data_IF_061164988828
#
_entry.id   IF_061164988828
#
_cell.length_a   1.000
_cell.length_b   1.000
_cell.length_c   1.000
_cell.angle_alpha   90.00
_cell.angle_beta   90.00
_cell.angle_gamma   90.00
#
_symmetry.space_group_name_H-M   'P 1'
#
loop_
_entity.id
_entity.type
_entity.pdbx_description
1 polymer ?
#
# COMPACT_ATOMS: atom_id res chain seq x y z
N UNK A 1 10.07 27.69 -40.69
CA UNK A 1 9.89 27.34 -39.52
C UNK A 1 10.90 28.04 -38.20
N UNK A 2 10.77 29.23 -38.27
CA UNK A 2 11.57 30.03 -37.38
C UNK A 2 11.65 30.38 -36.19
N UNK A 3 12.81 29.93 -35.65
CA UNK A 3 12.93 29.09 -34.21
C UNK A 3 12.70 30.98 -33.06
N UNK A 4 12.07 30.25 -32.25
CA UNK A 4 11.76 31.50 -30.73
C UNK A 4 13.29 32.05 -30.56
N UNK A 5 14.34 31.82 -31.01
CA UNK A 5 15.69 32.17 -31.02
C UNK A 5 15.68 33.68 -31.30
N UNK A 6 15.08 33.67 -32.75
CA UNK A 6 15.53 35.18 -33.28
C UNK A 6 14.25 36.02 -33.25
N UNK A 7 13.72 36.18 -32.24
CA UNK A 7 12.46 36.77 -31.48
C UNK A 7 13.09 37.71 -30.88
N UNK A 8 14.20 37.71 -29.80
CA UNK A 8 14.76 38.30 -28.83
C UNK A 8 16.63 38.55 -28.83
N UNK A 9 17.14 38.96 -29.65
CA UNK A 9 18.36 39.35 -30.15
C UNK A 9 19.12 40.39 -29.38
N UNK A 10 18.07 40.97 -28.54
CA UNK A 10 18.60 41.85 -27.41
C UNK A 10 18.10 41.61 -25.81
N UNK A 11 18.18 40.50 -25.44
CA UNK A 11 18.25 40.41 -24.09
C UNK A 11 19.53 39.82 -23.21
N UNK A 12 19.54 40.93 -22.64
CA UNK A 12 20.61 41.16 -21.47
C UNK A 12 20.93 39.88 -19.97
N UNK A 13 21.54 38.81 -21.26
CA UNK A 13 22.08 37.31 -19.90
C UNK A 13 22.89 36.45 -20.91
N UNK A 14 24.06 37.24 -21.17
CA UNK A 14 25.25 37.16 -21.58
C UNK A 14 26.66 37.54 -20.57
N UNK A 15 27.12 36.91 -19.98
CA UNK A 15 28.07 37.54 -19.06
C UNK A 15 27.35 38.12 -17.70
N UNK A 16 27.92 36.77 -16.92
CA UNK A 16 27.77 37.41 -15.15
C UNK A 16 28.90 35.92 -14.39
N UNK A 17 29.47 35.36 -15.36
CA UNK A 17 30.52 34.08 -14.52
C UNK A 17 31.33 35.03 -13.69
N UNK A 18 30.25 35.30 -13.02
CA UNK A 18 31.37 35.81 -11.79
C UNK A 18 30.31 36.06 -10.14
N UNK A 19 30.86 35.31 -9.50
CA UNK A 19 29.73 35.08 -8.22
C UNK A 19 29.74 36.11 -7.81
N UNK A 20 29.02 37.01 -7.14
CA UNK A 20 28.28 37.89 -5.98
C UNK A 20 27.14 37.41 -5.55
N UNK A 21 27.53 36.78 -4.56
CA UNK A 21 26.44 36.44 -3.53
C UNK A 21 25.31 37.15 -3.35
N UNK A 22 24.38 37.64 -3.84
CA UNK A 22 23.31 38.53 -4.05
C UNK A 22 22.39 38.24 -2.48
N UNK A 23 23.46 38.96 -1.56
CA UNK A 23 22.85 38.66 -0.21
C UNK A 23 20.97 39.20 -0.13
N UNK A 24 20.50 37.53 -0.28
CA UNK A 24 18.46 37.43 -0.15
C UNK A 24 18.11 38.37 1.00
N UNK A 25 18.60 39.09 1.44
CA UNK A 25 18.12 39.69 2.86
C UNK A 25 17.66 40.85 2.27
N UNK A 26 18.76 41.65 0.87
CA UNK A 26 18.09 42.75 0.87
C UNK A 26 17.35 43.16 -0.35
N UNK A 27 16.78 41.70 -1.39
CA UNK A 27 15.91 41.43 -1.87
C UNK A 27 14.72 41.40 -1.24
N UNK A 28 14.72 40.86 -0.09
CA UNK A 28 13.64 40.58 1.02
C UNK A 28 12.84 41.67 1.39
N UNK A 29 13.87 42.47 1.89
CA UNK A 29 13.89 43.44 2.73
C UNK A 29 12.91 45.08 1.68
N UNK A 30 13.31 44.74 0.22
CA UNK A 30 13.12 46.02 -0.50
C UNK A 30 11.52 45.62 -0.84
N UNK A 31 10.97 44.17 -0.77
CA UNK A 31 10.25 42.93 -1.42
C UNK A 31 8.92 43.56 0.24
N UNK A 32 9.58 43.24 1.02
CA UNK A 32 8.76 43.83 2.26
C UNK A 32 8.61 45.41 2.49
N UNK A 33 8.72 46.13 2.04
CA UNK A 33 8.78 47.92 1.99
C UNK A 33 8.25 48.18 0.37
N UNK A 34 7.71 47.73 -0.84
CA UNK A 34 6.97 47.57 -1.81
C UNK A 34 5.76 46.98 -1.72
N UNK A 35 5.41 45.75 -1.16
CA UNK A 35 4.32 44.57 -0.99
C UNK A 35 3.71 45.13 -0.04
N UNK A 36 4.45 45.55 1.54
CA UNK A 36 3.48 45.41 2.87
C UNK A 36 3.95 44.26 3.12
N UNK A 37 3.89 44.02 4.34
CA UNK A 37 4.23 43.10 4.93
C UNK A 37 3.65 41.67 4.72
N UNK A 38 4.12 40.47 4.64
CA UNK A 38 3.33 39.22 4.29
C UNK A 38 2.63 38.81 5.53
N UNK A 39 1.21 38.83 4.59
CA UNK A 39 0.29 38.12 5.76
C UNK A 39 1.08 36.75 6.34
N UNK A 40 1.63 36.62 7.67
CA UNK A 40 2.15 35.07 8.29
C UNK A 40 0.88 34.18 7.42
N UNK A 41 0.90 33.35 6.79
CA UNK A 41 -0.10 32.19 6.67
C UNK A 41 0.06 31.04 7.68
N UNK A 42 0.38 31.42 8.64
CA UNK A 42 0.09 30.76 10.02
C UNK A 42 -0.70 30.81 10.07
N UNK A 43 -1.86 30.06 9.53
CA UNK A 43 -3.01 29.44 9.97
C UNK A 43 -2.63 28.64 11.35
N UNK A 44 -3.14 28.29 11.98
CA UNK A 44 -3.31 27.69 13.10
C UNK A 44 -3.59 26.04 12.91
N UNK A 45 -2.29 25.29 12.13
CA UNK A 45 -2.29 24.02 11.69
C UNK A 45 -2.49 23.28 13.01
N UNK A 46 -4.26 22.70 13.26
CA UNK A 46 -4.48 22.10 14.68
C UNK A 46 -4.18 20.74 14.10
N UNK A 47 -3.06 20.16 14.72
CA UNK A 47 -3.15 18.99 14.86
C UNK A 47 -4.14 17.52 14.72
N UNK A 48 -3.87 16.70 13.28
CA UNK A 48 -4.59 15.97 13.51
C UNK A 48 -4.81 14.82 14.78
N UNK A 49 -4.26 14.94 15.44
CA UNK A 49 -4.07 14.20 16.92
C UNK A 49 -5.43 14.51 17.39
N UNK A 50 -6.07 15.62 17.51
CA UNK A 50 -7.34 15.86 17.88
C UNK A 50 -8.59 14.61 17.86
N UNK A 51 -8.54 14.53 16.75
CA UNK A 51 -9.39 13.21 16.64
C UNK A 51 -8.99 11.43 16.60
N UNK A 52 -7.92 11.22 16.93
CA UNK A 52 -7.42 10.49 17.65
C UNK A 52 -7.62 10.11 18.95
N UNK A 53 -7.48 11.55 19.47
CA UNK A 53 -7.91 11.44 20.82
C UNK A 53 -9.62 11.56 21.50
N UNK A 54 -9.94 12.04 20.69
CA UNK A 54 -11.20 12.00 20.24
C UNK A 54 -11.60 9.89 20.33
N UNK A 55 -10.86 9.66 19.61
CA UNK A 55 -11.78 8.41 18.90
C UNK A 55 -11.50 7.22 20.65
N UNK A 56 -9.96 7.78 21.22
CA UNK A 56 -9.27 7.06 22.33
C UNK A 56 -10.39 7.27 23.30
N UNK A 57 -10.96 8.55 23.88
CA UNK A 57 -11.70 8.92 24.82
C UNK A 57 -12.97 8.07 24.67
N UNK A 58 -13.78 8.17 23.30
CA UNK A 58 -15.10 7.40 23.01
C UNK A 58 -14.68 6.31 23.48
N UNK A 59 -13.81 5.60 22.84
CA UNK A 59 -13.39 4.32 23.58
C UNK A 59 -13.00 3.48 24.72
N UNK A 60 -12.50 5.06 25.32
CA UNK A 60 -12.38 4.45 26.72
C UNK A 60 -13.26 5.12 27.92
N UNK A 61 -14.42 5.90 27.11
CA UNK A 61 -16.14 5.73 27.75
C UNK A 61 -16.74 5.05 27.81
N UNK A 62 -16.84 3.87 26.28
CA UNK A 62 -17.54 2.72 25.84
C UNK A 62 -17.24 1.69 26.99
N UNK A 63 -15.45 1.52 27.42
CA UNK A 63 -15.52 0.19 27.77
C UNK A 63 -15.11 0.70 29.99
N UNK A 64 -16.00 1.78 30.22
CA UNK A 64 -16.20 2.53 31.71
C UNK A 64 -17.79 2.93 31.87
N UNK A 65 -18.62 2.34 30.78
CA UNK A 65 -20.16 2.59 30.72
C UNK A 65 -20.10 0.90 31.64
N UNK A 66 -20.91 1.22 32.69
CA UNK A 66 -21.39 0.51 33.55
C UNK A 66 -22.73 0.29 33.36
N UNK A 67 -23.50 -0.66 33.05
CA UNK A 67 -25.30 -0.92 33.29
C UNK A 67 -25.53 -0.28 34.17
N UNK A 68 -26.24 0.61 34.16
CA UNK A 68 -27.25 0.29 35.52
C UNK A 68 -28.47 -0.12 35.78
N UNK A 69 -28.07 -1.32 36.22
CA UNK A 69 -29.20 -2.21 36.75
C UNK A 69 -29.73 -1.74 38.26
N UNK A 70 -31.05 -1.38 37.72
CA UNK A 70 -32.32 -1.18 39.07
C UNK A 70 -32.21 -2.48 39.96
N UNK A 71 -31.12 -2.62 40.80
CA UNK A 71 -31.49 -3.45 42.13
C UNK A 71 -31.17 -3.16 43.72
N UNK A 72 -32.04 -2.65 44.17
CA UNK A 72 -32.05 -2.29 45.91
C UNK A 72 -31.45 -3.58 46.54
N UNK A 73 -30.27 -3.30 47.31
CA UNK A 73 -29.76 -4.37 48.76
C UNK A 73 -28.60 -4.15 48.40
N UNK A 74 -28.01 -3.93 49.77
CA UNK A 74 -27.06 -4.14 50.61
C UNK A 74 -25.45 -4.29 50.36
N UNK A 75 -24.70 -4.00 51.87
CA UNK A 75 -23.28 -3.41 52.04
C UNK A 75 -22.89 -4.29 52.05
N UNK A 76 -21.53 -3.71 51.29
CA UNK A 76 -19.83 -3.74 51.70
C UNK A 76 -19.31 -3.07 51.15
N UNK A 77 -18.07 -2.49 52.18
CA UNK A 77 -16.86 -2.01 52.36
C UNK A 77 -16.06 -1.04 51.51
N UNK A 78 -15.85 0.03 51.33
CA UNK A 78 -14.83 0.50 50.01
C UNK A 78 -13.60 0.28 50.07
N UNK A 79 -12.93 0.05 48.89
CA UNK A 79 -11.82 -0.19 48.52
C UNK A 79 -10.93 1.31 48.44
N UNK A 80 -9.74 1.18 48.80
CA UNK A 80 -8.90 2.99 48.64
C UNK A 80 -9.08 2.86 47.23
N UNK A 81 -9.15 3.76 46.79
CA UNK A 81 -8.53 4.45 45.40
C UNK A 81 -7.99 5.44 45.63
N UNK A 82 -7.15 5.15 44.65
CA UNK A 82 -5.52 6.25 44.31
C UNK A 82 -6.05 7.24 44.03
N UNK A 83 -5.67 8.76 44.40
CA UNK A 83 -6.21 10.10 44.18
C UNK A 83 -5.69 10.44 42.30
N UNK A 84 -6.60 10.33 41.80
CA UNK A 84 -6.63 11.06 40.26
C UNK A 84 -6.94 12.91 40.97
N UNK A 85 -5.77 13.20 40.11
CA UNK A 85 -5.87 14.96 40.27
C UNK A 85 -6.82 15.34 39.21
N UNK A 86 -7.78 15.94 40.02
CA UNK A 86 -9.17 16.82 39.38
C UNK A 86 -8.08 17.82 38.67
N UNK A 87 -9.01 18.14 37.07
CA UNK A 87 -8.64 18.72 36.18
C UNK A 87 -10.13 19.85 36.04
N UNK A 88 -10.11 20.98 36.75
CA UNK A 88 -11.38 21.62 36.88
C UNK A 88 -11.99 22.21 35.84
N UNK A 89 -11.26 22.46 34.10
CA UNK A 89 -11.62 22.52 32.78
C UNK A 89 -12.90 21.71 32.56
N UNK A 90 -12.73 20.41 32.04
CA UNK A 90 -13.60 19.83 31.42
C UNK A 90 -14.87 19.65 32.36
N UNK A 91 -14.75 20.19 33.76
CA UNK A 91 -16.41 20.04 34.30
C UNK A 91 -17.16 21.41 34.26
N UNK A 92 -15.98 22.51 33.85
CA UNK A 92 -16.60 23.70 32.94
C UNK A 92 -17.53 23.69 31.91
N UNK A 93 -16.81 23.08 31.15
CA UNK A 93 -17.46 22.96 30.04
C UNK A 93 -18.91 21.94 29.47
N UNK A 94 -18.61 20.93 30.01
CA UNK A 94 -19.73 19.75 30.48
C UNK A 94 -21.17 20.99 31.07
N UNK A 95 -20.83 21.59 32.14
CA UNK A 95 -21.80 22.50 32.96
C UNK A 95 -22.83 23.48 31.91
N UNK A 96 -21.73 24.20 30.91
CA UNK A 96 -21.90 25.47 30.14
C UNK A 96 -22.94 25.04 29.28
N UNK A 97 -22.80 23.44 28.41
CA UNK A 97 -23.77 23.23 27.83
C UNK A 97 -25.03 22.59 28.15
N UNK A 98 -24.89 22.47 29.32
CA UNK A 98 -26.37 21.55 30.27
C UNK A 98 -27.29 23.11 30.52
N UNK A 99 -26.38 23.86 31.08
CA UNK A 99 -27.30 25.11 31.66
C UNK A 99 -27.28 25.95 30.36
N UNK A 100 -26.70 26.28 29.25
CA UNK A 100 -27.18 26.88 27.85
C UNK A 100 -28.72 26.17 27.40
N UNK A 101 -29.06 24.74 27.44
CA UNK A 101 -30.26 24.17 27.26
C UNK A 101 -30.63 23.95 28.16
N UNK A 102 -30.89 24.64 29.39
CA UNK A 102 -31.80 24.90 30.51
C UNK A 102 -31.88 26.08 30.30
N UNK A 103 -31.34 27.03 29.99
CA UNK A 103 -31.36 28.54 29.52
C UNK A 103 -32.28 28.97 28.83
N UNK A 104 -32.06 28.00 27.53
CA UNK A 104 -32.90 27.87 26.26
C UNK A 104 -34.19 27.41 26.56
N UNK A 105 -34.95 26.71 27.60
CA UNK A 105 -35.93 26.26 28.13
C UNK A 105 -37.16 27.17 28.98
N UNK A 106 -36.05 27.78 29.36
CA UNK A 106 -37.10 29.04 30.20
C UNK A 106 -36.85 30.06 29.38
N UNK A 107 -37.06 30.55 28.38
CA UNK A 107 -37.44 31.71 27.54
C UNK A 107 -38.07 31.65 26.04
N UNK A 108 -38.71 30.20 26.20
CA UNK A 108 -39.61 29.96 25.07
C UNK A 108 -40.79 29.74 25.68
N UNK A 109 -41.26 29.76 27.17
CA UNK A 109 -42.43 28.52 27.53
C UNK A 109 -43.13 30.16 27.67
N UNK A 110 -43.80 31.38 27.15
CA UNK A 110 -44.10 32.39 27.69
C UNK A 110 -44.83 33.20 25.75
N UNK A 111 -44.63 32.65 25.27
CA UNK A 111 -45.14 32.62 23.74
C UNK A 111 -45.63 31.31 23.01
N UNK A 112 -45.59 30.50 23.49
CA UNK A 112 -46.38 29.08 23.47
C UNK A 112 -47.58 28.89 23.74
N UNK A 113 -48.25 30.17 24.31
CA UNK A 113 -49.81 29.72 25.06
C UNK A 113 -50.37 30.02 23.73
N UNK A 114 -50.08 30.21 22.25
CA UNK A 114 -51.00 30.33 21.41
C UNK A 114 -50.60 29.91 20.27
N UNK A 115 -49.68 29.08 20.22
CA UNK A 115 -49.08 27.97 19.18
C UNK A 115 -49.57 26.69 19.54
N UNK A 116 -50.46 26.68 17.63
CA UNK A 116 -51.15 25.46 17.83
C UNK A 116 -50.52 24.16 17.95
N UNK A 117 -51.20 22.90 18.61
CA UNK A 117 -50.13 22.02 18.76
C UNK A 117 -49.39 21.24 17.71
N UNK A 118 -50.28 21.48 16.83
CA UNK A 118 -49.79 21.04 15.38
C UNK A 118 -48.35 21.51 14.71
N UNK A 119 -48.17 23.05 15.18
CA UNK A 119 -47.16 23.87 14.55
C UNK A 119 -45.96 22.75 15.61
N UNK A 120 -46.38 23.10 16.88
CA UNK A 120 -45.15 22.80 17.11
C UNK A 120 -44.48 20.90 17.11
N UNK A 121 -46.11 20.16 16.69
CA UNK A 121 -45.56 18.62 16.28
C UNK A 121 -44.86 18.49 14.74
N UNK A 122 -45.29 20.06 13.88
CA UNK A 122 -44.29 19.98 12.71
C UNK A 122 -42.83 21.02 13.31
N UNK A 123 -42.54 20.71 13.87
CA UNK A 123 -41.41 21.42 14.14
C UNK A 123 -40.24 20.37 14.17
N UNK A 124 -41.21 19.47 15.40
CA UNK A 124 -40.49 18.50 16.03
C UNK A 124 -40.32 17.15 14.51
N UNK A 125 -41.01 17.29 13.64
CA UNK A 125 -41.23 16.37 12.62
C UNK A 125 -40.25 16.94 11.60
N UNK A 126 -39.99 18.09 11.48
CA UNK A 126 -38.59 19.00 10.39
C UNK A 126 -37.15 18.51 11.38
N UNK A 127 -37.19 18.47 12.61
CA UNK A 127 -35.92 17.95 13.02
C UNK A 127 -35.51 16.48 13.21
N UNK A 128 -36.30 15.54 13.36
CA UNK A 128 -37.06 14.41 13.05
C UNK A 128 -36.09 14.00 11.54
N UNK A 129 -36.30 14.66 10.57
CA UNK A 129 -36.23 14.71 9.07
C UNK A 129 -34.67 15.01 9.08
N UNK A 130 -34.57 16.46 9.06
CA UNK A 130 -33.01 16.92 9.46
C UNK A 130 -32.16 15.62 9.88
N UNK A 131 -32.44 15.49 11.23
CA UNK A 131 -31.65 14.23 11.68
C UNK A 131 -31.29 12.68 10.80
N UNK A 132 -32.52 12.45 9.74
CA UNK A 132 -32.63 11.25 8.96
C UNK A 132 -31.65 11.67 7.40
N UNK A 133 -31.85 12.98 7.17
CA UNK A 133 -31.03 13.00 6.09
C UNK A 133 -29.78 13.00 6.44
N UNK A 134 -29.12 13.83 7.62
CA UNK A 134 -27.72 13.69 8.22
C UNK A 134 -26.87 12.42 8.36
N UNK A 135 -28.23 11.67 9.16
CA UNK A 135 -27.95 10.72 9.33
C UNK A 135 -28.13 9.47 7.76
N UNK A 136 -28.39 9.20 6.98
CA UNK A 136 -28.31 8.90 5.92
C UNK A 136 -27.17 9.64 5.23
N UNK A 137 -26.56 10.45 4.65
CA UNK A 137 -25.46 11.34 4.32
C UNK A 137 -24.20 10.92 5.06
N UNK A 138 -24.08 10.69 6.36
CA UNK A 138 -22.85 9.87 7.11
C UNK A 138 -23.27 8.44 6.74
N UNK A 139 -23.97 7.68 6.82
CA UNK A 139 -24.13 6.06 6.82
C UNK A 139 -23.18 5.92 4.73
N UNK A 140 -24.06 6.76 4.39
CA UNK A 140 -23.35 6.51 2.71
C UNK A 140 -22.10 6.88 2.57
N UNK A 141 -21.38 8.30 3.23
CA UNK A 141 -19.91 8.63 3.50
C UNK A 141 -19.28 7.03 4.00
N UNK A 142 -19.95 6.43 4.70
CA UNK A 142 -19.15 5.81 5.63
C UNK A 142 -18.86 4.00 4.74
N UNK A 143 -20.25 3.99 4.14
CA UNK A 143 -20.43 2.64 3.20
C UNK A 143 -19.34 2.91 2.26
N UNK A 144 -19.04 3.93 1.34
CA UNK A 144 -18.25 4.63 0.29
C UNK A 144 -16.82 3.91 1.20
N UNK A 145 -16.65 4.65 2.03
CA UNK A 145 -15.51 4.64 2.65
C UNK A 145 -14.90 3.20 2.78
N UNK A 146 -15.67 2.21 2.96
CA UNK A 146 -15.34 0.80 3.93
C UNK A 146 -15.29 0.37 2.52
N UNK A 147 -16.27 0.19 1.13
CA UNK A 147 -15.87 -0.41 -0.41
C UNK A 147 -14.69 0.04 -0.73
N UNK A 148 -14.38 1.07 -0.70
CA UNK A 148 -13.09 1.83 -1.27
C UNK A 148 -12.04 1.43 0.03
N UNK A 149 -11.99 0.97 1.05
CA UNK A 149 -10.68 0.65 1.27
C UNK A 149 -10.88 -0.93 1.46
N UNK A 150 -11.78 -1.71 1.61
CA UNK A 150 -12.09 -2.92 0.99
C UNK A 150 -10.89 -3.06 -0.34
N UNK A 151 -11.60 -2.42 -1.47
CA UNK A 151 -11.03 -2.26 -2.76
C UNK A 151 -9.54 -2.25 -2.75
N UNK A 152 -8.91 -1.41 -1.93
CA UNK A 152 -7.41 -0.87 -2.14
C UNK A 152 -6.68 -1.89 -1.02
N UNK A 153 -7.26 -2.19 -0.16
CA UNK A 153 -6.41 -3.12 0.85
C UNK A 153 -6.65 -4.90 0.31
N UNK A 154 -7.54 -5.05 -1.00
CA UNK A 154 -7.44 -6.50 -1.57
C UNK A 154 -6.23 -5.90 -2.82
N UNK A 155 -6.02 -5.17 -3.17
CA UNK A 155 -4.88 -4.03 -4.58
C UNK A 155 -3.93 -4.58 -3.38
N UNK A 156 -3.87 -4.37 -2.70
CA UNK A 156 -2.47 -4.50 -1.62
C UNK A 156 -1.89 -5.76 -1.19
N UNK A 157 -3.00 -6.11 -0.97
CA UNK A 157 -2.75 -7.96 -0.85
C UNK A 157 -2.25 -8.91 -2.38
N UNK A 158 -2.89 -8.34 -2.81
CA UNK A 158 -2.65 -9.19 -4.42
C UNK A 158 -1.40 -8.67 -4.68
N UNK A 159 -0.83 -7.48 -4.35
CA UNK A 159 0.46 -7.01 -4.92
C UNK A 159 1.59 -7.63 -3.91
N UNK A 160 1.04 -7.75 -2.76
CA UNK A 160 2.18 -8.20 -1.79
C UNK A 160 2.39 -9.76 -2.15
N UNK A 161 1.23 -10.47 -2.60
CA UNK A 161 1.16 -11.74 -2.46
C UNK A 161 1.93 -12.50 -3.69
N UNK A 162 2.40 -11.34 -5.07
CA UNK A 162 2.65 -11.30 -6.03
C UNK A 162 3.87 -11.44 -5.96
N UNK A 163 4.87 -10.53 -5.10
CA UNK A 163 5.82 -9.57 -4.87
C UNK A 163 6.60 -10.94 -4.26
N UNK A 164 6.24 -11.72 -2.65
CA UNK A 164 6.04 -12.51 -1.85
C UNK A 164 6.97 -13.97 -2.85
N UNK A 165 6.33 -14.31 -3.62
CA UNK A 165 6.10 -15.34 -5.11
C UNK A 165 7.18 -15.07 -5.92
N UNK A 166 7.06 -14.02 -6.63
CA UNK A 166 8.47 -13.49 -7.46
C UNK A 166 9.77 -13.23 -6.63
N UNK A 167 9.63 -13.40 -5.27
CA UNK A 167 11.04 -13.14 -4.82
C UNK A 167 11.56 -14.32 -4.63
N UNK A 168 10.51 -15.81 -4.04
CA UNK A 168 10.44 -16.98 -3.59
C UNK A 168 11.81 -17.88 -4.77
N UNK A 169 11.78 -17.74 -5.79
CA UNK A 169 12.70 -18.07 -6.86
C UNK A 169 13.58 -17.09 -7.93
N UNK A 170 14.76 -17.53 -8.27
CA UNK A 170 14.88 -16.57 -9.22
C UNK A 170 15.62 -17.47 -10.21
N UNK A 171 15.73 -17.10 -11.89
CA UNK A 171 16.75 -17.80 -12.85
C UNK A 171 18.16 -18.52 -12.51
N UNK A 172 18.40 -19.50 -12.56
CA UNK A 172 19.86 -20.22 -11.91
C UNK A 172 20.70 -19.49 -13.08
N UNK A 173 21.75 -18.94 -13.35
CA UNK A 173 22.93 -18.54 -13.76
C UNK A 173 23.31 -19.66 -14.59
N UNK A 174 23.18 -21.06 -13.90
CA UNK A 174 24.32 -22.02 -14.35
C UNK A 174 23.46 -23.04 -15.50
N UNK A 175 21.86 -22.59 -15.99
CA UNK A 175 21.20 -24.14 -16.23
C UNK A 175 20.77 -22.95 -17.45
N UNK A 176 21.13 -23.60 -18.56
CA UNK A 176 20.46 -23.19 -19.96
C UNK A 176 19.23 -23.55 -20.46
N UNK A 177 18.54 -24.24 -19.61
CA UNK A 177 17.57 -24.04 -19.70
C UNK A 177 15.85 -23.68 -18.67
N UNK A 178 16.00 -22.91 -18.38
CA UNK A 178 14.90 -22.23 -17.48
C UNK A 178 15.35 -22.70 -16.14
N UNK A 179 16.04 -23.33 -15.86
CA UNK A 179 16.41 -23.64 -13.95
C UNK A 179 16.09 -22.19 -13.14
N UNK A 180 15.43 -22.86 -11.90
CA UNK A 180 15.49 -21.96 -11.37
C UNK A 180 15.90 -22.55 -9.56
N UNK A 181 16.48 -21.52 -9.15
CA UNK A 181 17.32 -21.37 -7.64
C UNK A 181 16.25 -20.67 -6.89
N UNK A 182 15.84 -21.53 -5.21
CA UNK A 182 15.12 -21.06 -4.20
C UNK A 182 15.64 -19.86 -3.42
N UNK A 183 15.57 -18.82 -3.90
CA UNK A 183 15.99 -17.80 -3.37
C UNK A 183 15.65 -17.34 -1.82
N UNK A 184 14.53 -18.00 -1.37
CA UNK A 184 13.72 -18.00 -0.37
C UNK A 184 13.47 -19.52 0.02
N UNK A 185 13.48 -19.81 1.97
CA UNK A 185 13.11 -21.24 1.89
C UNK A 185 11.42 -21.95 1.80
N UNK A 186 10.95 -22.36 1.05
CA UNK A 186 9.56 -22.14 0.84
C UNK A 186 8.00 -22.80 2.18
N UNK A 187 8.81 -23.58 2.76
CA UNK A 187 8.59 -23.81 3.95
C UNK A 187 7.94 -22.54 5.15
N UNK A 188 9.01 -21.82 5.22
CA UNK A 188 8.56 -19.87 5.82
C UNK A 188 7.58 -19.32 5.01
N UNK A 189 7.97 -19.78 3.64
CA UNK A 189 7.32 -18.92 2.71
C UNK A 189 5.64 -18.86 2.79
N UNK A 190 5.28 -20.38 2.50
CA UNK A 190 4.17 -20.93 2.99
C UNK A 190 3.03 -20.31 3.69
N UNK A 191 3.21 -20.23 5.47
CA UNK A 191 2.54 -19.46 6.09
C UNK A 191 2.22 -18.40 5.96
N UNK A 192 3.07 -17.26 5.44
CA UNK A 192 3.37 -16.09 5.35
C UNK A 192 1.81 -16.03 3.63
N UNK A 193 1.81 -16.68 2.67
CA UNK A 193 1.16 -16.78 1.68
C UNK A 193 -0.22 -17.46 2.31
N UNK A 194 -0.27 -18.37 3.34
CA UNK A 194 -1.99 -18.77 3.47
C UNK A 194 -2.26 -17.70 4.48
N UNK A 195 -1.59 -16.37 5.44
CA UNK A 195 -2.44 -15.83 6.16
C UNK A 195 -2.33 -14.59 4.95
N UNK A 196 -1.75 -14.52 3.96
CA UNK A 196 -2.45 -13.57 2.98
C UNK A 196 -3.73 -14.00 2.11
N UNK A 197 -3.71 -15.19 1.69
CA UNK A 197 -4.88 -15.84 0.95
C UNK A 197 -6.33 -15.63 2.22
N UNK A 198 -6.18 -15.96 3.26
CA UNK A 198 -6.98 -16.42 4.22
C UNK A 198 -7.23 -14.54 4.57
N UNK A 199 -6.49 -13.45 4.74
CA UNK A 199 -6.91 -12.07 5.02
C UNK A 199 -7.53 -11.20 3.42
N UNK A 200 -7.28 -12.00 1.99
CA UNK A 200 -8.14 -11.67 1.01
C UNK A 200 -9.63 -12.50 0.85
N UNK A 201 -9.55 -13.69 1.41
CA UNK A 201 -10.91 -14.41 1.60
C UNK A 201 -11.92 -13.65 2.59
N UNK A 202 -10.93 -13.24 3.78
CA UNK A 202 -11.64 -12.08 4.41
C UNK A 202 -12.72 -11.30 4.15
N UNK A 203 -11.04 -10.25 3.64
CA UNK A 203 -12.02 -9.24 2.41
C UNK A 203 -13.35 -9.02 1.31
N UNK A 204 -13.16 -10.28 1.05
CA UNK A 204 -14.44 -11.34 -0.55
C UNK A 204 -15.43 -11.45 0.64
N UNK A 205 -15.29 -11.65 2.14
CA UNK A 205 -16.17 -12.08 2.53
C UNK A 205 -17.36 -10.89 2.96
N UNK A 206 -16.62 -9.59 3.18
CA UNK A 206 -17.67 -8.87 3.14
C UNK A 206 -18.64 -8.30 2.93
N UNK A 207 -19.77 -8.72 3.32
CA UNK A 207 -20.86 -7.81 3.06
C UNK A 207 -21.17 -6.35 3.24
N UNK A 208 -21.15 -5.52 2.49
CA UNK A 208 -21.34 -4.35 2.58
C UNK A 208 -23.11 -3.78 2.10
N UNK A 209 -23.95 -3.43 3.60
CA UNK A 209 -25.57 -3.62 3.40
C UNK A 209 -25.65 -2.21 2.45
N UNK A 210 -26.93 -2.41 1.53
CA UNK A 210 -27.43 -1.10 0.63
C UNK A 210 -28.02 0.08 2.08
N UNK A 211 -27.62 1.16 1.85
CA UNK A 211 -27.87 2.45 2.70
C UNK A 211 -29.66 1.92 2.26
N UNK A 212 -30.70 2.55 3.52
CA UNK A 212 -32.05 2.29 3.74
C UNK A 212 -32.18 3.56 2.41
N UNK A 213 -33.15 3.20 1.61
CA UNK A 213 -33.74 4.35 0.90
C UNK A 213 -33.87 5.97 1.28
N UNK A 214 -33.64 7.10 0.35
CA UNK A 214 -34.20 8.52 0.80
C UNK A 214 -34.99 8.97 1.93
N UNK A 215 -35.63 9.43 2.79
CA UNK A 215 -36.62 9.64 3.34
C UNK A 215 -37.48 10.72 2.38
N UNK A 216 -38.53 10.33 2.38
CA UNK A 216 -39.51 11.55 2.04
C UNK A 216 -40.54 11.26 2.47
N UNK A 217 -41.63 12.37 3.84
CA UNK A 217 -42.59 12.65 4.02
C UNK A 217 -43.62 12.35 3.61
N UNK A 218 -43.62 12.18 2.39
CA UNK A 218 -45.26 11.90 1.97
C UNK A 218 -46.26 13.02 1.96
N UNK A 219 -47.44 13.23 1.31
CA UNK A 219 -48.01 14.03 1.59
C UNK A 219 -49.05 14.30 2.68
N UNK A 220 -49.09 15.14 3.41
CA UNK A 220 -49.76 15.28 4.84
C UNK A 220 -50.60 16.62 4.84
N UNK A 221 -51.61 16.67 5.60
CA UNK A 221 -52.12 17.79 5.89
C UNK A 221 -51.81 18.52 7.13
N UNK A 222 -50.49 19.18 6.86
CA UNK A 222 -49.89 20.21 8.49
C UNK A 222 -51.02 20.54 9.18
N UNK A 223 -52.61 20.76 9.11
CA UNK A 223 -53.55 21.28 9.86
C UNK A 223 -53.77 20.42 10.86
N UNK A 224 -53.76 19.07 10.15
CA UNK A 224 -54.36 17.43 10.89
C UNK A 224 -53.31 17.12 11.89
N UNK A 225 -53.71 17.03 13.10
CA UNK A 225 -52.80 16.58 13.99
C UNK A 225 -52.35 14.89 13.72
N UNK A 226 -53.66 14.09 13.32
CA UNK A 226 -53.56 13.00 12.84
C UNK A 226 -52.57 12.09 11.80
N UNK A 227 -52.16 12.92 10.75
CA UNK A 227 -51.55 13.14 9.56
C UNK A 227 -50.04 13.33 10.31
N UNK A 228 -49.64 14.72 10.79
CA UNK A 228 -48.32 15.03 11.39
C UNK A 228 -48.02 13.87 12.71
N UNK A 229 -48.98 13.45 13.01
CA UNK A 229 -48.74 12.44 14.34
C UNK A 229 -48.21 10.63 13.68
N UNK A 230 -48.94 10.52 12.32
CA UNK A 230 -48.64 9.12 11.45
C UNK A 230 -47.41 9.55 10.79
N UNK A 231 -46.70 11.12 10.12
CA UNK A 231 -45.90 11.48 9.90
C UNK A 231 -44.52 10.77 10.84
N UNK A 232 -44.60 11.72 12.22
CA UNK A 232 -43.41 11.80 13.30
C UNK A 232 -43.40 9.85 13.69
N UNK A 233 -44.63 9.12 13.26
CA UNK A 233 -44.40 7.72 13.59
C UNK A 233 -43.36 7.27 12.49
N UNK A 234 -43.79 7.56 10.77
CA UNK A 234 -42.58 7.29 10.24
C UNK A 234 -41.55 7.30 10.20
N UNK A 235 -41.20 9.24 10.19
CA UNK A 235 -39.87 9.41 10.85
C UNK A 235 -39.48 8.99 11.48
N UNK A 236 -39.71 8.19 13.09
CA UNK A 236 -38.97 7.52 14.24
C UNK A 236 -38.80 6.42 13.75
N UNK A 237 -39.61 5.39 12.72
CA UNK A 237 -39.61 3.85 12.30
C UNK A 237 -38.47 4.40 11.31
N UNK A 238 -38.10 5.35 10.44
CA UNK A 238 -36.50 5.39 9.76
C UNK A 238 -35.67 5.64 10.48
N UNK A 239 -35.59 6.56 11.86
CA UNK A 239 -34.59 6.53 12.53
C UNK A 239 -34.09 5.39 13.20
N UNK A 240 -34.87 4.52 13.91
CA UNK A 240 -34.50 2.98 14.35
C UNK A 240 -34.02 2.34 13.20
N UNK A 241 -34.75 2.43 11.77
CA UNK A 241 -33.96 1.26 10.66
C UNK A 241 -32.68 1.84 10.69
N UNK A 242 -32.21 3.86 10.47
CA UNK A 242 -31.01 3.83 10.56
C UNK A 242 -29.83 3.90 11.73
N UNK A 243 -30.71 3.50 12.80
CA UNK A 243 -29.46 3.37 14.07
C UNK A 243 -29.02 2.03 13.50
N UNK A 244 -30.03 0.99 13.25
CA UNK A 244 -29.54 -0.77 13.27
C UNK A 244 -28.61 -0.71 12.10
N UNK A 245 -28.74 0.53 11.29
CA UNK A 245 -27.54 -0.30 9.47
C UNK A 245 -26.45 0.58 10.50
N UNK A 246 -26.70 1.93 11.10
CA UNK A 246 -25.00 2.36 11.67
C UNK A 246 -24.06 1.53 12.42
N UNK A 247 -24.78 0.70 13.17
CA UNK A 247 -24.57 -0.32 14.10
C UNK A 247 -24.02 -1.45 13.09
N UNK A 248 -24.63 -1.86 12.12
CA UNK A 248 -24.09 -2.84 11.25
C UNK A 248 -22.57 -2.73 10.50
N UNK A 249 -22.66 -0.95 10.10
CA UNK A 249 -21.54 -0.58 9.40
C UNK A 249 -20.56 -0.81 10.30
N UNK A 250 -20.55 0.19 11.78
CA UNK A 250 -19.45 -0.35 13.24
C UNK A 250 -19.16 -1.65 13.05
N UNK A 251 -19.80 -3.01 12.99
CA UNK A 251 -19.87 -4.20 12.98
C UNK A 251 -18.74 -4.50 12.15
N UNK A 252 -19.01 -4.04 10.14
CA UNK A 252 -18.24 -4.47 9.41
C UNK A 252 -16.99 -3.89 9.29
N UNK A 253 -16.87 -2.69 10.37
CA UNK A 253 -15.29 -1.94 10.07
C UNK A 253 -14.66 -2.57 11.15
N UNK A 254 -14.91 -3.15 12.56
CA UNK A 254 -14.74 -4.06 13.59
C UNK A 254 -14.06 -5.42 12.59
N UNK A 255 -14.62 -5.54 11.77
CA UNK A 255 -14.10 -6.85 11.45
C UNK A 255 -13.10 -6.69 9.98
N UNK A 256 -13.51 -5.61 9.73
CA UNK A 256 -12.23 -5.07 8.50
C UNK A 256 -10.72 -4.85 9.08
N UNK A 257 -11.41 -4.02 9.90
CA UNK A 257 -9.92 -3.87 11.42
C UNK A 257 -9.24 -5.38 11.63
N UNK A 258 -9.97 -6.09 12.05
CA UNK A 258 -9.66 -7.35 12.94
C UNK A 258 -8.74 -8.22 11.82
N UNK A 259 -9.06 -8.13 10.44
CA UNK A 259 -8.44 -8.87 9.30
C UNK A 259 -7.05 -9.03 9.14
N UNK A 260 -6.46 -7.62 8.97
CA UNK A 260 -5.38 -7.34 8.92
C UNK A 260 -3.93 -7.91 9.71
N UNK A 261 -4.24 -7.86 11.17
CA UNK A 261 -2.89 -8.22 11.81
C UNK A 261 -2.69 -9.47 11.87
N UNK A 262 -3.40 -10.92 11.91
CA UNK A 262 -3.09 -12.12 11.55
C UNK A 262 -1.85 -12.18 10.06
N UNK A 263 -2.41 -11.22 9.45
CA UNK A 263 -1.58 -11.23 7.89
C UNK A 263 -0.24 -10.67 8.34
N UNK A 264 -0.39 -9.69 8.55
CA UNK A 264 0.68 -8.25 9.42
C UNK A 264 2.08 -9.29 9.62
N UNK A 265 1.11 -10.10 10.97
CA UNK A 265 2.46 -10.68 11.78
C UNK A 265 3.03 -11.72 10.88
N UNK A 266 1.87 -12.71 10.49
CA UNK A 266 2.87 -13.75 9.24
C UNK A 266 3.80 -13.01 8.42
N UNK A 267 3.64 -11.88 7.35
CA UNK A 267 4.51 -11.09 6.83
C UNK A 267 5.83 -10.96 7.32
N UNK A 268 5.41 -10.16 8.77
CA UNK A 268 6.42 -9.57 9.30
C UNK A 268 7.58 -10.92 9.71
N UNK A 269 7.03 -12.16 10.20
CA UNK A 269 7.55 -13.68 10.70
C UNK A 269 8.46 -14.01 9.30
N UNK A 270 8.01 -13.91 8.43
CA UNK A 270 8.68 -13.85 7.12
C UNK A 270 9.40 -13.10 6.74
N UNK A 271 9.47 -11.92 7.22
CA UNK A 271 10.21 -10.65 6.95
C UNK A 271 11.99 -11.12 7.27
N UNK A 272 11.47 -10.92 8.80
CA UNK A 272 12.93 -11.51 9.79
C UNK A 272 13.50 -12.71 9.24
N UNK A 273 13.19 -13.68 8.23
CA UNK A 273 14.16 -14.75 8.27
C UNK A 273 15.19 -14.21 7.16
N UNK A 274 14.95 -13.08 6.27
CA UNK A 274 16.04 -13.03 5.01
C UNK A 274 17.48 -12.11 5.54
N UNK A 275 18.01 -11.64 6.99
CA UNK A 275 19.20 -12.41 7.19
C UNK A 275 19.36 -13.93 7.50
N UNK A 276 18.88 -14.50 8.02
CA UNK A 276 19.34 -15.50 7.83
C UNK A 276 19.46 -16.53 6.18
N UNK A 277 18.50 -16.27 5.44
CA UNK A 277 18.66 -16.78 4.39
C UNK A 277 20.17 -15.77 3.67
N UNK A 278 20.09 -14.42 3.75
CA UNK A 278 21.10 -13.43 3.22
C UNK A 278 22.90 -14.43 3.60
N UNK A 279 22.63 -14.94 5.04
CA UNK A 279 24.04 -15.80 5.78
C UNK A 279 24.13 -17.33 4.89
N UNK A 280 23.15 -17.85 4.44
CA UNK A 280 23.11 -18.97 4.27
C UNK A 280 23.59 -19.04 2.23
N UNK A 281 23.03 -18.26 1.64
CA UNK A 281 23.35 -17.67 0.57
C UNK A 281 24.63 -17.43 0.62
N UNK A 282 25.22 -16.63 1.13
CA UNK A 282 26.77 -15.91 1.43
C UNK A 282 27.54 -17.15 1.07
N UNK A 283 27.23 -18.01 2.64
CA UNK A 283 27.65 -18.92 2.45
C UNK A 283 27.72 -20.42 1.56
N UNK A 284 26.86 -20.85 0.64
CA UNK A 284 26.64 -21.26 -0.51
C UNK A 284 27.66 -21.08 -1.81
N UNK A 285 28.12 -19.11 -1.38
CA UNK A 285 28.87 -18.81 -2.77
C UNK A 285 29.37 -17.70 -2.44
N UNK A 286 30.83 -18.53 -1.56
CA UNK A 286 31.89 -18.08 -0.93
C UNK A 286 32.93 -17.56 -1.72
N UNK A 287 32.80 -17.74 -2.67
CA UNK A 287 33.93 -16.94 -3.80
C UNK A 287 33.36 -15.87 -4.51
N UNK A 288 32.05 -15.63 -4.40
CA UNK A 288 31.37 -14.61 -4.62
C UNK A 288 32.30 -12.79 -4.03
N UNK A 289 31.80 -11.54 -5.46
CA UNK A 289 32.60 -10.46 -4.70
C UNK A 289 32.19 -9.96 -3.05
N UNK A 290 32.87 -9.50 -2.62
CA UNK A 290 32.20 -9.41 -1.09
C UNK A 290 31.44 -7.66 -1.33
N UNK A 291 31.83 -7.29 -1.92
CA UNK A 291 31.03 -5.76 -2.23
C UNK A 291 29.74 -6.60 -2.59
N UNK A 292 29.18 -7.77 -3.07
CA UNK A 292 27.97 -8.04 -3.82
C UNK A 292 27.26 -8.87 -2.54
N UNK A 293 28.17 -9.48 -1.69
CA UNK A 293 27.69 -9.96 -0.48
C UNK A 293 27.11 -9.09 0.53
N UNK A 294 27.76 -7.62 1.06
CA UNK A 294 27.55 -6.55 1.47
C UNK A 294 26.28 -5.97 0.81
N UNK A 295 25.69 -6.19 -0.24
CA UNK A 295 24.41 -5.71 -1.13
C UNK A 295 23.51 -7.09 -0.79
N UNK A 296 24.28 -7.86 -1.18
CA UNK A 296 22.53 -9.01 -0.15
C UNK A 296 22.45 -8.35 0.98
N UNK A 297 23.38 -8.78 2.00
CA UNK A 297 23.04 -8.31 3.63
C UNK A 297 22.38 -7.06 3.80
N UNK A 298 22.90 -6.22 3.16
CA UNK A 298 22.06 -4.71 3.07
C UNK A 298 20.50 -4.75 2.42
N UNK A 299 20.44 -5.50 1.54
CA UNK A 299 18.34 -5.62 1.08
C UNK A 299 17.85 -6.40 2.10
N UNK A 300 19.00 -7.35 2.75
CA UNK A 300 18.01 -8.22 3.67
C UNK A 300 17.70 -7.42 4.51
N UNK A 301 18.75 -6.57 5.64
CA UNK A 301 18.11 -5.68 6.76
C UNK A 301 16.95 -4.71 6.32
N UNK A 302 17.32 -3.97 4.94
CA UNK A 302 15.85 -3.52 4.74
C UNK A 302 14.54 -3.92 4.47
N UNK A 303 14.70 -5.61 4.44
CA UNK A 303 13.44 -6.46 4.49
C UNK A 303 13.04 -6.31 5.76
N UNK A 304 13.73 -6.42 6.77
CA UNK A 304 13.62 -6.56 7.94
C UNK A 304 13.35 -5.54 8.59
N UNK A 305 14.03 -4.16 8.55
CA UNK A 305 13.42 -2.55 9.13
C UNK A 305 12.28 -2.08 8.59
N UNK A 306 12.00 -2.87 7.01
CA UNK A 306 10.55 -2.13 6.93
C UNK A 306 9.68 -2.90 6.84
N UNK A 307 8.49 -1.94 6.57
CA UNK A 307 7.24 -3.31 6.46
C UNK A 307 7.28 -3.59 4.84
N UNK A 308 6.67 -4.75 4.52
CA UNK A 308 6.38 -5.49 3.57
C UNK A 308 4.94 -4.85 2.85
N UNK A 309 4.20 -4.02 3.11
CA UNK A 309 2.98 -4.02 2.67
C UNK A 309 3.48 -2.37 1.72
N UNK A 310 2.37 -2.16 0.19
CA UNK A 310 3.01 -1.24 -0.27
C UNK A 310 4.29 -1.48 -1.46
N UNK A 311 4.26 -0.64 -1.79
CA UNK A 311 5.44 -0.51 -3.41
C UNK A 311 6.80 -0.41 -2.38
N UNK A 312 6.86 0.47 -1.24
CA UNK A 312 7.88 0.40 -0.94
C UNK A 312 8.93 -0.82 -0.39
N UNK A 313 7.84 -2.08 -0.17
CA UNK A 313 8.16 -3.18 0.31
C UNK A 313 8.62 -4.29 -0.90
N UNK A 314 7.48 -3.97 -2.07
CA UNK A 314 7.92 -5.01 -3.15
C UNK A 314 9.36 -4.40 -3.45
N UNK A 315 9.86 -2.86 -3.88
CA UNK A 315 11.02 -2.76 -3.88
C UNK A 315 12.02 -3.19 -2.89
N UNK A 316 11.60 -3.89 -2.34
CA UNK A 316 12.85 -4.18 -0.92
C UNK A 316 12.79 -5.52 -1.56
N UNK A 317 11.79 -6.24 -1.49
CA UNK A 317 11.85 -7.61 -1.88
C UNK A 317 12.29 -7.68 -3.58
N UNK A 318 12.58 -7.35 -4.58
CA UNK A 318 13.06 -6.97 -5.86
C UNK A 318 14.51 -7.00 -5.47
N UNK A 319 15.08 -5.69 -5.01
CA UNK A 319 16.20 -5.33 -4.73
C UNK A 319 16.90 -6.90 -3.88
N UNK A 320 16.56 -7.28 -3.26
CA UNK A 320 17.00 -8.90 -2.79
C UNK A 320 16.98 -9.92 -3.30
N UNK A 321 16.43 -10.07 -4.37
CA UNK A 321 16.36 -11.11 -4.92
C UNK A 321 17.56 -10.90 -6.42
N UNK A 322 17.24 -9.76 -6.76
CA UNK A 322 18.36 -9.24 -7.57
C UNK A 322 19.64 -9.12 -7.18
N UNK A 323 19.97 -8.83 -5.83
CA UNK A 323 21.23 -8.80 -5.20
C UNK A 323 21.83 -10.42 -5.23
N UNK A 324 20.60 -11.08 -4.29
CA UNK A 324 21.05 -12.73 -4.57
C UNK A 324 21.42 -13.71 -6.12
N UNK A 325 20.68 -12.83 -7.32
CA UNK A 325 21.03 -13.47 -8.40
C UNK A 325 22.46 -12.73 -8.68
N UNK A 326 22.55 -11.79 -8.60
CA UNK A 326 24.39 -11.15 -8.80
C UNK A 326 25.10 -11.77 -7.97
N UNK A 327 25.24 -12.43 -6.39
CA UNK A 327 26.25 -13.09 -6.23
C UNK A 327 26.16 -14.95 -6.59
N UNK A 328 24.75 -15.27 -6.57
CA UNK A 328 24.96 -16.54 -7.66
C UNK A 328 25.84 -16.53 -9.35
N UNK A 329 25.48 -15.90 -9.78
CA UNK A 329 26.34 -14.95 -11.38
C UNK A 329 27.71 -14.90 -11.23
N UNK A 330 27.74 -14.21 -9.94
CA UNK A 330 29.61 -14.34 -9.90
C UNK A 330 30.19 -15.06 -9.02
N UNK A 331 29.71 -15.69 -8.16
CA UNK A 331 30.23 -17.40 -8.04
C UNK A 331 30.78 -17.83 -9.48
N UNK A 332 29.40 -18.40 -10.25
CA UNK A 332 29.60 -19.11 -11.90
C UNK A 332 30.66 -18.45 -12.57
N UNK A 333 31.00 -17.14 -12.67
CA UNK A 333 32.03 -16.49 -13.48
C UNK A 333 33.27 -16.63 -12.93
N UNK A 334 33.45 -16.86 -11.58
CA UNK A 334 34.63 -17.32 -10.63
C UNK A 334 34.73 -18.76 -11.08
N UNK A 335 33.76 -19.98 -10.83
CA UNK A 335 34.24 -21.19 -11.20
C UNK A 335 34.08 -21.48 -12.51
N UNK A 336 34.01 -20.50 -13.57
CA UNK A 336 33.98 -20.72 -14.84
C UNK A 336 35.83 -20.50 -15.13
N UNK A 337 35.90 -19.54 -14.89
CA UNK A 337 37.51 -18.94 -14.85
C UNK A 337 38.63 -20.20 -14.16
N UNK A 338 38.31 -20.35 -13.13
CA UNK A 338 39.20 -21.53 -12.25
C UNK A 338 39.12 -22.87 -13.18
N UNK A 339 38.14 -23.05 -14.12
CA UNK A 339 37.93 -24.17 -14.74
C UNK A 339 38.82 -24.06 -16.42
N UNK A 340 39.16 -22.69 -16.07
CA UNK A 340 39.69 -22.69 -17.73
C UNK A 340 41.00 -22.20 -17.40
N UNK A 341 41.62 -21.77 -16.24
CA UNK A 341 42.64 -21.97 -15.42
C UNK A 341 43.46 -23.13 -15.47
N UNK A 342 42.74 -24.09 -14.61
CA UNK A 342 43.45 -25.37 -14.64
C UNK A 342 43.04 -26.33 -16.30
N UNK A 343 42.71 -25.71 -17.01
CA UNK A 343 43.06 -26.59 -18.20
C UNK A 343 43.91 -25.69 -18.67
N UNK A 344 44.05 -24.35 -19.17
CA UNK A 344 45.53 -23.92 -19.27
C UNK A 344 46.67 -24.80 -18.72
N UNK A 345 47.23 -24.95 -17.28
CA UNK A 345 47.80 -25.45 -16.86
C UNK A 345 48.11 -26.79 -16.78
N UNK A 346 46.84 -27.76 -17.51
CA UNK A 346 47.15 -29.31 -17.84
C UNK A 346 47.80 -29.15 -19.31
N UNK A 347 46.99 -28.06 -20.09
CA UNK A 347 47.72 -28.10 -21.77
C UNK A 347 49.42 -28.00 -21.85
N UNK A 348 49.97 -27.04 -20.78
CA UNK A 348 50.98 -26.79 -20.31
C UNK A 348 52.04 -27.39 -20.16
N UNK A 349 51.32 -28.64 -19.00
CA UNK A 349 51.90 -29.18 -18.43
C UNK A 349 51.89 -30.88 -19.21
N UNK A 350 51.03 -30.80 -20.52
CA UNK A 350 51.55 -32.01 -21.62
C UNK A 350 53.02 -31.46 -22.54
N UNK A 351 54.06 -32.72 -22.17
CA UNK A 351 55.30 -32.00 -22.55
C UNK A 351 55.00 -31.69 -23.89
N UNK A 352 55.46 -31.02 -24.69
CA UNK A 352 55.58 -30.86 -27.08
C UNK A 352 56.29 -32.46 -26.88
N UNK A 353 54.66 -32.66 -27.74
CA UNK A 353 55.27 -34.32 -28.39
C UNK A 353 55.98 -33.64 -29.43
N UNK A 354 57.05 -33.95 -29.68
CA UNK A 354 57.95 -33.56 -30.86
C UNK A 354 57.09 -33.73 -31.74
N UNK A 355 56.68 -33.35 -33.11
CA UNK A 355 56.57 -34.30 -34.24
C UNK A 355 57.75 -34.28 -34.63
N UNK A 356 57.73 -36.16 -34.50
CA UNK A 356 59.54 -36.54 -35.17
C UNK A 356 59.45 -35.89 -36.82
N UNK A 357 60.42 -34.78 -37.36
CA UNK A 357 60.79 -34.54 -38.24
C UNK A 357 60.88 -35.47 -39.52
N UNK A 358 60.05 -36.09 -40.37
CA UNK A 358 60.04 -36.61 -41.61
C UNK A 358 61.04 -35.64 -42.40
N UNK A 359 62.14 -36.03 -42.34
CA UNK A 359 62.99 -36.14 -43.52
C UNK A 359 62.76 -36.02 -44.79
N UNK A 360 63.27 -34.58 -45.06
CA UNK A 360 63.48 -34.43 -46.95
C UNK A 360 63.99 -35.58 -47.33
N UNK A 361 63.31 -36.41 -48.37
CA UNK A 361 63.88 -36.75 -49.51
C UNK A 361 64.59 -35.90 -50.83
N UNK A 362 65.43 -36.67 -51.95
CA UNK A 362 65.18 -37.12 -53.18
C UNK A 362 66.13 -38.32 -53.95
N UNK A 363 65.99 -38.47 -55.27
CA UNK A 363 64.61 -38.90 -56.18
C UNK A 363 64.72 -40.47 -56.72
N UNK A 364 63.52 -41.10 -57.13
CA UNK A 364 63.58 -41.77 -58.37
C UNK A 364 62.58 -41.08 -59.46
N UNK A 365 62.73 -41.20 -60.57
CA UNK A 365 61.84 -40.87 -61.78
C UNK A 365 60.93 -42.17 -62.18
N UNK A 366 59.72 -41.52 -62.49
CA UNK A 366 58.99 -42.49 -63.58
C UNK A 366 57.67 -41.41 -63.63
N UNK A 367 57.51 -40.48 -64.72
CA UNK A 367 56.77 -40.51 -65.77
C UNK A 367 55.16 -40.79 -65.48
N UNK A 368 54.27 -39.73 -65.39
CA UNK A 368 52.94 -39.48 -66.39
C UNK A 368 52.11 -38.98 -65.68
N UNK A 369 51.64 -37.63 -65.97
CA UNK A 369 50.67 -36.96 -66.61
C UNK A 369 49.20 -37.32 -67.37
N UNK A 370 47.75 -37.09 -67.80
CA UNK A 370 47.04 -35.90 -66.88
C UNK A 370 45.92 -36.11 -66.61
N UNK A 371 44.53 -35.61 -66.68
CA UNK A 371 44.13 -34.55 -65.86
C UNK A 371 42.56 -35.11 -65.68
N UNK A 372 41.76 -34.26 -65.22
CA UNK A 372 40.89 -33.94 -63.66
C UNK A 372 39.85 -34.01 -63.79
N UNK A 373 38.10 -34.19 -62.81
CA UNK A 373 37.20 -34.33 -62.65
C UNK A 373 37.17 -32.76 -62.18
N UNK A 374 36.65 -32.16 -62.05
CA UNK A 374 36.10 -31.07 -61.32
C UNK A 374 35.01 -31.24 -60.59
N UNK A 375 33.85 -31.42 -60.12
CA UNK A 375 32.81 -30.93 -59.60
C UNK A 375 32.43 -30.12 -58.45
N UNK A 376 31.97 -29.06 -58.81
CA UNK A 376 31.59 -27.64 -58.34
C UNK A 376 30.24 -27.74 -57.05
N UNK A 377 30.44 -26.78 -56.35
CA UNK A 377 29.07 -26.91 -55.25
C UNK A 377 27.91 -26.97 -56.09
N UNK A 378 26.82 -27.90 -55.44
CA UNK A 378 25.28 -27.70 -55.68
C UNK A 378 24.63 -26.77 -54.17
N UNK A 379 24.09 -25.97 -54.65
CA UNK A 379 23.19 -25.43 -54.01
C UNK A 379 23.05 -24.32 -54.92
N UNK A 380 21.23 -24.21 -54.87
CA UNK A 380 20.09 -24.34 -54.53
C UNK A 380 19.24 -24.56 -55.60
N UNK A 381 17.98 -25.32 -55.57
CA UNK A 381 16.24 -25.62 -56.51
C UNK A 381 15.23 -25.48 -55.59
N UNK A 382 14.92 -24.92 -54.83
CA UNK A 382 13.48 -23.73 -55.59
C UNK A 382 12.30 -24.76 -55.53
N UNK A 383 11.53 -24.59 -54.87
CA UNK A 383 9.95 -25.37 -55.33
C UNK A 383 8.97 -25.28 -54.45
N UNK A 384 8.31 -24.10 -54.16
CA UNK A 384 7.26 -23.62 -54.53
C UNK A 384 5.91 -24.88 -54.48
N UNK A 385 5.26 -24.84 -53.79
CA UNK A 385 4.13 -23.62 -53.41
C UNK A 385 2.95 -24.21 -52.27
N UNK A 386 2.56 -23.66 -51.32
CA UNK A 386 1.29 -24.09 -50.97
C UNK A 386 -0.05 -24.18 -51.60
N UNK A 387 -1.24 -24.65 -51.71
CA UNK A 387 -2.86 -24.17 -50.68
C UNK A 387 -3.58 -25.19 -49.98
N UNK A 388 -4.15 -24.03 -49.23
CA UNK A 388 -5.26 -24.11 -48.46
C UNK A 388 -5.86 -25.26 -48.15
N UNK A 389 -7.40 -24.75 -47.03
CA UNK A 389 -8.35 -25.54 -47.00
C UNK A 389 -8.73 -25.66 -45.51
N UNK A 390 -9.24 -24.33 -44.61
CA UNK A 390 -10.23 -23.51 -44.65
C UNK A 390 -11.64 -24.35 -44.60
N UNK A 391 -12.20 -23.82 -43.58
CA UNK A 391 -14.00 -23.43 -43.21
C UNK A 391 -14.36 -24.74 -42.55
N UNK A 392 -14.46 -23.99 -40.76
CA UNK A 392 -15.81 -23.76 -40.27
C UNK A 392 -16.74 -24.47 -40.12
N UNK A 393 -17.47 -24.12 -39.17
CA UNK A 393 -17.78 -22.87 -38.45
C UNK A 393 -18.11 -23.45 -36.66
#
# INVERSE_FOLDING_TARGET
MTALSDLFPDGSRADTSGGARLDDRHTVHRLREMIGEPRDVRGVTRPIADTDELIRRVEAASKNAVPVADESGDVARPVKRSRRRFDPLTTIAGSLAVVAVLAAAAVGGVQMATASPAASSLTALEDDEAAIQNGLQSLTTTRDRILADVESQTADAALLRGALVSTSTAPDPASDREGVIDVTDPAVLAPALAALDAYAAGLAAITVPEVPAEYSRGDIDDESLEDVAKAIDTAQERLLALDSATAEMRSIRTQLDALRPPAELAVATYAATFAGAADAAISRYPDADASLHTALTEAAARIGAGGLWGVAGEAALASYRDAFVAVAADQLRVDIERADEREREQDNRQPARRPDSQQTTPPEDTTEQPPPVVETPLDPDTGTTPPEGDGTP
#
